data_IF_099926301675
#
_entry.id   IF_099926301675
#
_cell.length_a   1.000
_cell.length_b   1.000
_cell.length_c   1.000
_cell.angle_alpha   90.00
_cell.angle_beta   90.00
_cell.angle_gamma   90.00
#
_symmetry.space_group_name_H-M   'P 1'
#
loop_
_entity.id
_entity.type
_entity.pdbx_description
1 polymer ?
#
# COMPACT_ATOMS: atom_id res chain seq x y z
N UNK A 1 22.36 25.89 20.98
CA UNK A 1 23.57 24.40 20.66
C UNK A 1 23.42 24.03 20.63
N UNK A 2 24.08 22.79 19.66
CA UNK A 2 23.92 21.93 18.88
C UNK A 2 22.68 20.99 18.27
N UNK A 3 22.74 20.24 17.10
CA UNK A 3 24.04 20.47 15.95
C UNK A 3 22.78 20.04 14.59
N UNK A 4 22.74 20.71 13.79
CA UNK A 4 22.65 20.40 12.62
C UNK A 4 24.22 18.83 11.95
N UNK A 5 23.31 17.84 11.98
CA UNK A 5 24.31 16.66 11.74
C UNK A 5 24.24 16.31 10.33
N UNK A 6 25.51 17.16 9.55
CA UNK A 6 26.23 16.70 8.34
C UNK A 6 25.73 15.44 7.78
N UNK A 7 24.54 15.07 6.89
CA UNK A 7 24.80 13.78 6.40
C UNK A 7 25.64 14.00 4.99
N UNK A 8 26.07 14.92 4.59
CA UNK A 8 27.00 15.27 3.87
C UNK A 8 28.50 14.99 3.37
N UNK A 9 29.04 14.85 2.53
CA UNK A 9 30.60 14.16 2.44
C UNK A 9 31.52 13.62 2.39
N UNK A 10 31.18 12.03 2.71
CA UNK A 10 32.22 11.23 3.21
C UNK A 10 32.58 10.58 1.62
N UNK A 11 32.64 11.21 0.81
CA UNK A 11 33.45 11.13 -0.64
C UNK A 11 35.11 11.25 -0.77
N UNK A 12 35.65 10.44 -0.06
CA UNK A 12 37.01 10.88 0.14
C UNK A 12 37.37 9.50 -0.24
N UNK A 13 37.71 9.13 -1.57
CA UNK A 13 38.71 8.06 -1.34
C UNK A 13 38.49 6.35 -1.13
N UNK A 14 37.37 5.42 -1.96
CA UNK A 14 37.34 4.75 -1.57
C UNK A 14 35.08 3.85 -1.43
N UNK A 15 34.73 4.91 -1.38
CA UNK A 15 33.06 4.41 -1.40
C UNK A 15 32.58 4.01 -2.31
N UNK A 16 31.90 2.81 -2.05
CA UNK A 16 31.23 2.60 -3.37
C UNK A 16 30.27 3.33 -4.14
N UNK A 17 30.28 3.44 -5.25
CA UNK A 17 29.39 4.50 -6.29
C UNK A 17 27.68 4.08 -5.56
N UNK A 18 27.03 5.10 -5.63
CA UNK A 18 26.07 4.74 -5.10
C UNK A 18 24.73 4.10 -6.21
N UNK A 19 23.70 3.39 -6.06
CA UNK A 19 22.86 3.18 -6.95
C UNK A 19 22.59 3.98 -7.72
N UNK A 20 22.01 5.21 -7.86
CA UNK A 20 21.78 6.01 -8.84
C UNK A 20 22.69 6.33 -9.34
N UNK A 21 23.92 6.16 -9.32
CA UNK A 21 25.35 6.62 -10.98
C UNK A 21 25.43 5.13 -11.54
N UNK A 22 25.42 4.06 -10.15
CA UNK A 22 25.74 2.84 -10.76
C UNK A 22 24.11 2.47 -12.09
N UNK A 23 23.02 3.11 -11.94
CA UNK A 23 21.90 3.10 -13.09
C UNK A 23 22.09 3.71 -13.89
N UNK A 24 22.62 5.19 -13.98
CA UNK A 24 23.07 6.03 -15.00
C UNK A 24 23.85 5.72 -15.74
N UNK A 25 25.21 5.00 -15.24
CA UNK A 25 25.71 4.10 -16.01
C UNK A 25 25.67 3.18 -16.76
N UNK A 26 24.71 1.82 -16.28
CA UNK A 26 24.23 1.79 -17.03
C UNK A 26 23.22 1.94 -18.44
N UNK A 27 22.75 2.72 -17.89
CA UNK A 27 21.60 3.31 -18.91
C UNK A 27 22.39 4.38 -19.59
N UNK A 28 23.77 4.79 -19.40
CA UNK A 28 24.68 5.52 -20.45
C UNK A 28 25.20 4.16 -21.65
N UNK A 29 25.41 3.06 -21.02
CA UNK A 29 25.61 1.23 -21.32
C UNK A 29 25.08 0.89 -22.96
N UNK A 30 23.87 1.06 -22.32
CA UNK A 30 23.02 0.78 -23.39
C UNK A 30 22.93 1.33 -24.43
N UNK A 31 22.54 2.58 -23.99
CA UNK A 31 22.39 3.78 -25.56
C UNK A 31 23.62 3.98 -26.97
N UNK A 32 24.82 2.87 -25.84
CA UNK A 32 26.12 2.52 -26.89
C UNK A 32 25.92 2.33 -28.51
N UNK A 33 26.35 2.80 -29.37
CA UNK A 33 26.56 1.87 -30.67
C UNK A 33 27.16 0.28 -30.61
N UNK A 34 27.93 0.33 -29.57
CA UNK A 34 28.88 -0.86 -29.82
C UNK A 34 28.79 -1.05 -28.10
N UNK A 35 27.64 -1.53 -27.79
CA UNK A 35 27.61 -1.32 -26.11
C UNK A 35 28.19 -2.80 -26.32
N UNK A 36 29.57 -3.24 -24.77
CA UNK A 36 29.91 -4.36 -24.85
C UNK A 36 29.33 -5.30 -23.78
N UNK A 37 28.72 -6.76 -24.25
CA UNK A 37 27.78 -7.90 -23.41
C UNK A 37 28.52 -7.66 -21.95
N UNK A 38 29.69 -7.79 -21.79
CA UNK A 38 30.52 -7.99 -20.54
C UNK A 38 30.48 -7.04 -19.35
N UNK A 39 30.41 -5.59 -20.54
CA UNK A 39 30.16 -4.73 -19.58
C UNK A 39 29.02 -4.08 -18.68
N UNK A 40 28.21 -4.26 -19.76
CA UNK A 40 26.52 -4.44 -19.41
C UNK A 40 26.26 -5.34 -17.86
N UNK A 41 26.84 -6.25 -18.26
CA UNK A 41 27.26 -7.64 -17.27
C UNK A 41 28.01 -7.49 -15.81
N UNK A 42 28.71 -7.16 -16.18
CA UNK A 42 29.41 -6.05 -14.81
C UNK A 42 29.15 -4.72 -13.88
N UNK A 43 28.27 -4.19 -14.78
CA UNK A 43 27.11 -2.98 -14.38
C UNK A 43 25.88 -3.62 -13.89
N UNK A 44 25.20 -4.58 -14.66
CA UNK A 44 24.10 -4.79 -13.92
C UNK A 44 24.91 -6.16 -12.39
N UNK A 45 25.50 -6.30 -11.94
CA UNK A 45 26.27 -7.06 -10.95
C UNK A 45 26.41 -6.29 -10.05
N UNK A 46 26.84 -4.84 -10.29
CA UNK A 46 27.28 -4.13 -9.54
C UNK A 46 26.00 -3.46 -8.97
N UNK A 47 25.06 -2.67 -9.75
CA UNK A 47 23.59 -2.54 -9.26
C UNK A 47 23.34 -3.54 -8.39
N UNK A 48 23.09 -4.62 -8.87
CA UNK A 48 22.44 -5.91 -7.95
C UNK A 48 23.03 -5.43 -6.52
N UNK A 49 23.95 -6.04 -6.44
CA UNK A 49 25.28 -6.01 -5.45
C UNK A 49 24.73 -4.85 -4.17
N UNK A 50 24.39 -3.82 -4.71
CA UNK A 50 24.23 -2.38 -3.96
C UNK A 50 22.93 -2.26 -3.29
N UNK A 51 21.79 -3.16 -4.62
CA UNK A 51 20.32 -2.90 -3.96
C UNK A 51 20.40 -4.07 -2.38
N UNK A 52 20.57 -5.35 -3.02
CA UNK A 52 21.10 -6.52 -1.98
C UNK A 52 21.75 -6.49 -0.87
N UNK A 53 22.35 -5.50 -1.26
CA UNK A 53 23.41 -5.59 0.31
C UNK A 53 22.64 -4.24 1.32
N UNK A 54 21.95 -3.26 0.38
CA UNK A 54 21.27 -2.58 1.10
C UNK A 54 20.08 -3.43 1.70
N UNK A 55 19.21 -4.32 1.18
CA UNK A 55 17.89 -4.71 1.56
C UNK A 55 18.45 -5.61 2.77
N UNK A 56 19.52 -6.08 2.76
CA UNK A 56 20.17 -6.92 3.70
C UNK A 56 20.39 -6.22 4.66
N UNK A 57 21.49 -5.19 4.93
CA UNK A 57 21.15 -4.07 6.13
C UNK A 57 20.04 -3.82 6.61
N UNK A 58 19.36 -3.21 6.18
CA UNK A 58 17.83 -2.71 6.41
C UNK A 58 16.89 -4.15 7.43
N UNK A 59 16.97 -5.34 6.64
CA UNK A 59 16.43 -6.39 6.84
C UNK A 59 16.89 -6.68 8.06
N UNK A 60 18.30 -6.15 8.37
CA UNK A 60 19.30 -6.76 10.03
C UNK A 60 18.96 -6.08 10.85
N UNK A 61 18.72 -4.07 10.57
CA UNK A 61 17.96 -3.70 11.51
C UNK A 61 16.69 -3.53 11.85
N UNK A 62 15.93 -4.57 11.12
CA UNK A 62 13.89 -4.32 11.09
C UNK A 62 14.25 -4.83 12.60
N UNK A 63 13.40 -3.86 13.28
CA UNK A 63 12.84 -4.43 14.92
C UNK A 63 11.50 -5.31 14.74
N UNK A 64 11.14 -6.20 15.36
CA UNK A 64 10.10 -6.84 15.38
C UNK A 64 8.71 -5.79 15.84
N UNK A 65 8.92 -4.41 16.65
CA UNK A 65 8.16 -3.05 16.66
C UNK A 65 7.94 -2.72 15.18
N UNK A 66 8.65 -2.20 14.55
CA UNK A 66 9.08 -1.48 13.51
C UNK A 66 7.90 -2.56 12.29
N UNK A 67 8.27 -3.99 12.97
CA UNK A 67 7.55 -4.70 11.91
C UNK A 67 5.82 -4.57 11.96
N UNK A 68 5.36 -4.56 12.90
CA UNK A 68 4.13 -4.38 13.50
C UNK A 68 3.60 -3.35 13.37
N UNK A 69 4.33 -2.05 13.38
CA UNK A 69 4.26 -0.79 13.41
C UNK A 69 3.58 -0.58 11.27
N UNK A 70 4.32 -1.15 10.69
CA UNK A 70 4.55 -1.14 9.38
C UNK A 70 2.93 -2.21 9.42
N UNK A 71 2.58 -3.16 9.55
CA UNK A 71 1.31 -4.04 9.59
C UNK A 71 0.37 -3.44 9.81
N UNK A 72 0.23 -2.48 10.85
CA UNK A 72 -0.80 -1.47 11.95
C UNK A 72 -0.71 -0.63 10.07
N UNK A 73 -0.23 -0.18 9.95
CA UNK A 73 -0.22 1.45 9.00
C UNK A 73 -0.75 0.59 7.66
N UNK A 74 -0.03 -0.80 7.41
CA UNK A 74 -0.87 -1.42 5.87
C UNK A 74 -2.55 -1.64 6.26
N UNK A 75 -3.09 -2.26 7.28
CA UNK A 75 -4.22 -2.37 7.59
C UNK A 75 -5.17 -1.16 7.81
N UNK A 76 -4.77 0.05 7.99
CA UNK A 76 -5.20 1.43 8.23
C UNK A 76 -5.73 2.05 6.94
N UNK A 77 -4.69 1.62 6.02
CA UNK A 77 -4.25 2.09 4.45
C UNK A 77 -5.48 1.37 3.91
N UNK A 78 -5.62 0.02 3.99
CA UNK A 78 -6.92 -0.26 3.56
C UNK A 78 -7.93 -0.10 3.93
N UNK A 79 -8.21 0.47 5.19
CA UNK A 79 -9.38 0.56 6.02
C UNK A 79 -9.78 2.32 5.02
N UNK A 80 -8.27 3.02 4.95
CA UNK A 80 -8.62 4.36 4.50
C UNK A 80 -9.52 4.24 2.84
N UNK A 81 -8.87 3.70 2.25
CA UNK A 81 -9.18 2.70 0.90
C UNK A 81 -10.65 2.32 0.51
N UNK A 82 -11.47 1.86 1.81
CA UNK A 82 -12.04 1.24 1.46
C UNK A 82 -13.19 2.37 1.74
N UNK A 83 -13.24 3.02 2.64
CA UNK A 83 -13.80 4.43 3.29
C UNK A 83 -14.33 5.18 1.82
N UNK A 84 -12.84 6.02 1.11
CA UNK A 84 -12.83 6.19 -0.16
C UNK A 84 -14.02 6.10 -0.72
N UNK A 85 -13.48 4.63 -1.22
CA UNK A 85 -14.58 3.54 -2.32
C UNK A 85 -15.92 3.98 -2.43
N UNK A 86 -16.26 3.59 -0.28
CA UNK A 86 -17.28 3.58 0.07
C UNK A 86 -18.14 5.20 -0.39
N UNK A 87 -17.67 6.26 0.29
CA UNK A 87 -17.91 7.36 -0.09
C UNK A 87 -18.16 7.78 -1.73
N UNK A 88 -17.22 7.29 -2.50
CA UNK A 88 -17.29 7.33 -3.77
C UNK A 88 -18.51 6.78 -4.09
N UNK A 89 -19.04 5.16 -3.93
CA UNK A 89 -20.46 4.63 -4.40
C UNK A 89 -21.19 5.37 -4.09
N UNK A 90 -21.55 6.13 -2.83
CA UNK A 90 -22.64 6.81 -2.14
C UNK A 90 -22.98 8.05 -2.80
N UNK A 91 -21.67 8.71 -3.24
CA UNK A 91 -22.07 10.01 -4.10
C UNK A 91 -22.52 9.31 -5.58
N UNK A 92 -21.91 8.63 -5.76
CA UNK A 92 -22.86 8.14 -7.40
C UNK A 92 -24.24 7.70 -7.13
N UNK A 93 -24.52 6.87 -6.24
CA UNK A 93 -25.91 6.83 -5.85
C UNK A 93 -26.67 7.32 -5.78
N UNK A 94 -26.59 8.77 -4.89
CA UNK A 94 -27.10 10.06 -3.99
C UNK A 94 -28.23 10.71 -5.55
N UNK A 95 -27.21 10.70 -6.87
CA UNK A 95 -27.50 11.11 -7.68
C UNK A 95 -29.13 10.68 -8.47
N UNK A 96 -29.19 9.25 -8.18
CA UNK A 96 -29.74 8.25 -8.96
C UNK A 96 -30.85 8.12 -8.86
N UNK A 97 -31.83 8.83 -7.15
CA UNK A 97 -32.88 8.86 -6.28
C UNK A 97 -33.83 9.47 -6.32
N UNK A 98 -33.77 10.80 -6.99
CA UNK A 98 -34.28 11.88 -6.83
C UNK A 98 -35.10 12.26 -8.10
N UNK A 99 -35.74 11.16 -8.63
CA UNK A 99 -36.68 11.07 -9.72
C UNK A 99 -37.79 10.04 -9.55
N UNK A 100 -38.83 10.23 -8.72
CA UNK A 100 -39.75 9.25 -8.02
C UNK A 100 -40.30 8.74 -7.20
N UNK A 101 -40.88 9.53 -6.27
CA UNK A 101 -42.11 9.35 -5.28
C UNK A 101 -42.79 10.37 -4.77
N UNK A 102 -43.47 11.42 -5.64
CA UNK A 102 -44.74 12.15 -5.46
C UNK A 102 -45.80 11.29 -5.01
N UNK A 103 -46.43 10.83 -3.48
CA UNK A 103 -47.32 10.51 -3.48
C UNK A 103 -47.38 10.44 -1.73
N UNK A 104 -48.16 12.07 -1.17
CA UNK A 104 -49.26 12.15 -0.65
C UNK A 104 -49.51 11.81 0.66
N UNK A 105 -50.19 13.13 1.23
CA UNK A 105 -51.10 13.14 2.59
C UNK A 105 -50.21 12.61 4.26
N UNK A 106 -49.85 12.92 5.00
CA UNK A 106 -51.42 13.92 5.48
C UNK A 106 -51.60 14.49 7.38
N UNK A 107 -51.48 15.07 7.64
CA UNK A 107 -52.00 16.09 8.59
C UNK A 107 -52.07 14.96 9.74
N UNK A 108 -51.18 15.25 11.58
CA UNK A 108 -52.14 15.22 12.54
C UNK A 108 -50.68 15.87 13.66
N UNK A 109 -51.51 16.13 14.67
CA UNK A 109 -51.24 16.81 15.74
C UNK A 109 -51.04 15.78 16.78
N UNK A 110 -50.50 15.94 17.93
CA UNK A 110 -50.76 15.94 19.52
C UNK A 110 -50.13 14.83 20.17
N UNK A 111 -49.31 15.50 21.25
CA UNK A 111 -49.23 15.25 22.93
C UNK A 111 -48.52 13.77 23.52
N UNK A 112 -47.46 14.29 24.45
CA UNK A 112 -47.88 13.63 25.57
C UNK A 112 -47.06 12.19 25.81
N UNK A 113 -46.04 12.10 26.46
CA UNK A 113 -45.76 11.26 27.80
C UNK A 113 -46.34 9.57 27.37
N UNK A 114 -44.69 8.59 27.90
CA UNK A 114 -44.29 7.37 27.96
C UNK A 114 -43.11 6.49 28.32
N UNK A 115 -42.89 5.76 29.41
CA UNK A 115 -41.56 5.66 29.21
C UNK A 115 -41.21 4.22 28.20
N UNK A 116 -40.38 3.70 28.45
CA UNK A 116 -39.79 2.18 27.23
C UNK A 116 -40.05 1.21 27.42
N UNK A 117 -39.97 0.16 26.91
CA UNK A 117 -39.91 -1.30 26.94
C UNK A 117 -38.80 -1.92 26.95
N UNK A 118 -38.02 -2.56 27.76
CA UNK A 118 -37.44 -3.40 27.64
C UNK A 118 -37.27 -4.65 26.74
N UNK A 119 -36.42 -4.79 26.03
CA UNK A 119 -36.54 -6.08 25.22
C UNK A 119 -35.02 -6.97 25.40
N UNK A 120 -35.00 -7.63 25.98
CA UNK A 120 -33.75 -8.92 25.68
C UNK A 120 -32.74 -8.94 24.89
N UNK A 121 -31.85 -9.09 24.75
CA UNK A 121 -30.55 -9.75 23.78
C UNK A 121 -30.94 -11.23 23.48
N UNK A 122 -31.28 -11.09 21.67
CA UNK A 122 -30.67 -12.49 21.18
C UNK A 122 -29.51 -13.07 20.96
N UNK A 123 -29.63 -14.15 21.26
CA UNK A 123 -27.99 -14.79 20.86
C UNK A 123 -27.26 -14.96 19.53
N UNK A 124 -26.19 -14.91 19.18
CA UNK A 124 -25.49 -14.71 18.13
C UNK A 124 -25.64 -15.85 17.42
N UNK A 125 -25.52 -15.71 16.34
CA UNK A 125 -25.66 -16.90 15.02
C UNK A 125 -24.30 -17.07 14.71
N UNK A 126 -24.19 -18.46 14.71
CA UNK A 126 -22.86 -19.50 14.38
C UNK A 126 -22.41 -19.09 12.63
N UNK A 127 -20.93 -19.14 12.42
CA UNK A 127 -20.23 -18.79 11.05
C UNK A 127 -20.20 -19.87 10.42
N UNK A 128 -20.84 -19.42 9.43
CA UNK A 128 -20.37 -20.95 8.18
C UNK A 128 -19.21 -20.77 7.25
N UNK A 129 -18.60 -21.86 7.42
CA UNK A 129 -17.11 -22.67 6.83
C UNK A 129 -16.94 -21.68 5.15
N UNK A 130 -16.12 -20.82 4.79
CA UNK A 130 -15.81 -20.77 3.46
C UNK A 130 -14.75 -21.05 2.77
N UNK A 131 -15.03 -21.64 1.87
CA UNK A 131 -14.08 -22.50 0.84
C UNK A 131 -12.77 -21.67 0.49
N UNK A 132 -11.79 -22.73 0.73
CA UNK A 132 -10.12 -22.07 -0.13
C UNK A 132 -10.55 -21.58 -1.04
N UNK A 133 -10.45 -21.03 -2.19
CA UNK A 133 -9.75 -20.69 -3.49
C UNK A 133 -8.57 -20.77 -3.55
N UNK A 134 -7.66 -21.70 -4.37
CA UNK A 134 -6.76 -21.98 -4.82
C UNK A 134 -6.69 -20.50 -5.34
N UNK A 135 -5.36 -19.97 -5.18
CA UNK A 135 -4.94 -18.62 -6.10
C UNK A 135 -4.06 -19.35 -7.18
N UNK A 136 -3.90 -19.68 -8.41
CA UNK A 136 -2.74 -19.91 -9.50
C UNK A 136 -2.19 -18.89 -10.42
N UNK A 137 -0.87 -18.28 -9.65
CA UNK A 137 -0.23 -17.25 -10.26
C UNK A 137 0.45 -17.85 -11.40
N UNK A 138 0.09 -16.81 -12.46
CA UNK A 138 0.78 -17.11 -13.77
C UNK A 138 1.74 -16.08 -13.86
N UNK A 139 3.05 -16.26 -13.97
CA UNK A 139 3.76 -15.18 -14.04
C UNK A 139 4.90 -15.67 -15.23
N UNK A 140 5.15 -14.53 -16.03
CA UNK A 140 5.81 -13.97 -17.37
C UNK A 140 6.88 -15.33 -17.62
N UNK A 141 6.94 -16.37 -17.96
CA UNK A 141 8.10 -16.76 -18.36
C UNK A 141 8.93 -15.76 -19.63
N UNK A 142 10.08 -15.39 -18.98
CA UNK A 142 11.45 -14.43 -19.81
C UNK A 142 12.72 -15.54 -19.49
N UNK A 143 12.42 -16.62 -20.82
CA UNK A 143 13.98 -16.78 -21.06
C UNK A 143 13.40 -17.92 -22.14
N UNK A 144 13.58 -17.48 -23.21
CA UNK A 144 14.26 -17.75 -24.30
C UNK A 144 15.43 -17.31 -25.24
#
# INVERSE_FOLDING_TARGET
MESQKNHSHNHRRGARPSVGYLLFQYQSELTRRHAEPTRLSRCKIHIIDGLVSRTIRQLKHCSVEELQACKRELVYKEQLRNELRSMRRKKSSSTKSTSGSSSSSSLSSSSASAAPPVKAPTTPPKPRSSHTKKVIIFGPEIFV
#
